data_IF_133421450033
#
_entry.id   IF_133421450033
#
_cell.length_a   1.000
_cell.length_b   1.000
_cell.length_c   1.000
_cell.angle_alpha   90.00
_cell.angle_beta   90.00
_cell.angle_gamma   90.00
#
_symmetry.space_group_name_H-M   'P 1'
#
loop_
_entity.id
_entity.type
_entity.pdbx_description
1 polymer ?
#
# COMPACT_ATOMS: atom_id res chain seq x y z
N UNK A 1 33.12 -90.23 48.19
CA UNK A 1 33.17 -88.38 48.12
C UNK A 1 31.76 -88.59 48.14
N UNK A 2 30.58 -88.48 49.55
CA UNK A 2 29.25 -88.48 49.23
C UNK A 2 28.31 -87.85 48.26
N UNK A 3 27.25 -88.42 48.16
CA UNK A 3 26.13 -89.01 48.25
C UNK A 3 25.16 -87.63 49.00
N UNK A 4 23.97 -87.19 48.74
CA UNK A 4 22.64 -87.09 49.30
C UNK A 4 22.87 -85.41 50.06
N UNK A 5 21.23 -84.73 50.32
CA UNK A 5 20.14 -84.33 49.71
C UNK A 5 19.05 -84.13 50.53
N UNK A 6 18.40 -82.94 50.05
CA UNK A 6 16.81 -83.12 51.25
C UNK A 6 16.98 -82.08 52.06
N UNK A 7 16.03 -80.87 52.17
CA UNK A 7 14.42 -80.77 53.03
C UNK A 7 14.60 -79.93 54.01
N UNK A 8 13.57 -78.93 53.96
CA UNK A 8 13.17 -78.39 55.11
C UNK A 8 13.61 -77.47 55.80
N UNK A 9 13.12 -76.30 56.17
CA UNK A 9 12.18 -75.70 56.58
C UNK A 9 11.53 -74.45 56.05
N UNK A 10 9.94 -74.16 56.12
CA UNK A 10 9.44 -72.83 56.03
C UNK A 10 8.74 -72.94 57.15
N UNK A 11 8.21 -71.74 57.95
CA UNK A 11 7.09 -71.01 57.93
C UNK A 11 6.81 -69.77 57.77
N UNK A 12 5.94 -69.67 57.06
CA UNK A 12 4.85 -68.07 56.92
C UNK A 12 5.17 -67.12 58.40
N UNK A 13 4.91 -65.96 57.79
CA UNK A 13 3.67 -64.94 58.03
C UNK A 13 3.79 -63.93 57.23
N UNK A 14 2.62 -63.83 56.72
CA UNK A 14 1.61 -62.58 55.54
C UNK A 14 2.15 -60.77 56.25
N UNK A 15 2.47 -60.19 55.23
CA UNK A 15 1.70 -59.01 55.67
C UNK A 15 2.23 -57.91 54.14
N UNK A 16 1.48 -57.79 53.29
CA UNK A 16 0.96 -57.16 52.30
C UNK A 16 1.49 -56.05 52.23
N UNK A 17 2.61 -55.65 50.92
CA UNK A 17 2.66 -54.22 50.38
C UNK A 17 2.72 -54.16 49.26
N UNK A 18 1.84 -53.49 48.86
CA UNK A 18 0.82 -52.81 47.65
C UNK A 18 2.06 -52.20 46.59
N UNK A 19 1.99 -52.19 45.58
CA UNK A 19 2.51 -52.17 44.43
C UNK A 19 2.42 -50.49 43.89
N UNK A 20 3.89 -50.10 43.83
CA UNK A 20 3.63 -48.49 44.32
C UNK A 20 4.05 -48.24 42.70
N UNK A 21 2.38 -47.45 42.32
CA UNK A 21 2.52 -46.92 41.00
C UNK A 21 3.46 -45.46 40.49
N UNK A 22 3.76 -45.34 39.21
CA UNK A 22 4.70 -44.55 39.09
C UNK A 22 4.63 -43.76 39.43
N UNK A 23 5.33 -42.42 39.67
CA UNK A 23 5.06 -40.78 40.04
C UNK A 23 4.53 -40.68 38.83
N UNK A 24 3.62 -39.78 39.21
CA UNK A 24 2.75 -39.15 37.84
C UNK A 24 3.50 -37.44 38.04
N UNK A 25 3.61 -37.22 37.41
CA UNK A 25 4.45 -35.04 37.31
C UNK A 25 3.08 -34.77 37.94
N UNK A 26 2.93 -33.95 38.52
CA UNK A 26 2.15 -33.13 38.97
C UNK A 26 2.28 -31.41 38.30
N UNK A 27 1.09 -30.90 37.61
CA UNK A 27 1.19 -29.74 36.91
C UNK A 27 1.90 -29.73 35.62
N UNK A 28 1.40 -30.15 34.73
CA UNK A 28 1.14 -29.57 33.16
C UNK A 28 -0.09 -28.95 33.10
N UNK A 29 -0.27 -27.15 33.29
CA UNK A 29 -1.04 -26.68 32.48
C UNK A 29 -2.03 -27.11 31.35
N UNK A 30 -3.00 -27.04 31.08
CA UNK A 30 -3.62 -27.53 30.05
C UNK A 30 -3.17 -26.83 28.83
N UNK A 31 -1.95 -27.36 28.01
CA UNK A 31 -2.18 -26.58 26.75
C UNK A 31 -3.14 -26.42 25.92
N UNK A 32 -3.51 -24.61 25.95
CA UNK A 32 -4.43 -24.70 25.57
C UNK A 32 -4.42 -24.68 24.38
N UNK A 33 -5.27 -25.41 23.41
CA UNK A 33 -5.88 -25.90 22.68
C UNK A 33 -5.77 -24.17 21.62
N UNK A 34 -5.98 -24.65 20.30
CA UNK A 34 -6.17 -23.64 19.17
C UNK A 34 -7.64 -22.89 19.56
N UNK A 35 -8.08 -21.64 20.44
CA UNK A 35 -8.93 -20.76 20.12
C UNK A 35 -9.34 -20.80 18.89
N UNK A 36 -10.90 -21.44 18.71
CA UNK A 36 -11.55 -21.02 17.32
C UNK A 36 -11.74 -19.64 17.47
N UNK A 37 -11.23 -19.00 16.27
CA UNK A 37 -11.27 -18.28 15.17
C UNK A 37 -12.32 -16.90 15.65
N UNK A 38 -12.70 -16.63 16.90
CA UNK A 38 -13.22 -15.24 17.45
C UNK A 38 -12.85 -14.00 18.26
N UNK A 39 -12.56 -12.83 17.90
CA UNK A 39 -12.72 -11.72 18.94
C UNK A 39 -11.35 -11.37 19.80
N UNK A 40 -10.12 -11.66 19.72
CA UNK A 40 -9.17 -11.39 20.39
C UNK A 40 -9.09 -9.80 19.55
N UNK A 41 -8.73 -8.47 20.76
CA UNK A 41 -8.13 -7.23 19.83
C UNK A 41 -6.92 -7.33 19.61
N UNK A 42 -6.67 -6.58 18.22
CA UNK A 42 -5.78 -5.91 17.94
C UNK A 42 -4.33 -5.65 18.73
N UNK A 43 -4.76 -5.25 19.94
CA UNK A 43 -3.85 -4.35 20.94
C UNK A 43 -3.49 -3.25 20.59
N UNK A 44 -3.21 -2.47 21.95
CA UNK A 44 -3.02 -0.95 21.80
C UNK A 44 -2.03 -0.47 20.88
N UNK A 45 -0.79 -0.86 21.08
CA UNK A 45 0.13 -0.72 19.92
C UNK A 45 -0.21 -0.78 18.26
N UNK A 46 -1.14 -1.18 18.33
CA UNK A 46 -1.83 -1.48 17.06
C UNK A 46 -2.82 -0.36 16.46
N UNK A 47 -3.56 -0.40 17.45
CA UNK A 47 -4.48 1.31 17.18
C UNK A 47 -3.65 2.33 16.91
N UNK A 48 -2.49 2.67 17.93
CA UNK A 48 -1.56 3.84 18.03
C UNK A 48 -0.93 4.24 16.79
N UNK A 49 -0.51 2.49 16.12
CA UNK A 49 0.48 3.04 14.82
C UNK A 49 -1.19 3.08 13.64
N UNK A 50 -2.59 2.86 13.93
CA UNK A 50 -3.39 2.88 13.26
C UNK A 50 -3.76 4.76 12.86
N UNK A 51 -3.66 4.66 14.09
CA UNK A 51 -3.94 6.22 14.04
C UNK A 51 -2.43 7.24 13.95
N UNK A 52 -1.77 7.02 13.66
CA UNK A 52 -0.14 7.72 13.78
C UNK A 52 -0.51 7.64 11.83
N UNK A 53 -0.69 6.09 11.04
CA UNK A 53 -0.72 6.04 9.84
C UNK A 53 -2.12 6.75 8.97
N UNK A 54 -3.02 6.45 9.72
CA UNK A 54 -4.05 7.72 9.07
C UNK A 54 -3.99 8.81 9.11
N UNK A 55 -3.49 9.55 10.14
CA UNK A 55 -3.01 10.98 10.54
C UNK A 55 -2.15 11.18 9.52
N UNK A 56 -1.15 10.61 9.06
CA UNK A 56 -0.12 10.73 8.44
C UNK A 56 -0.86 10.56 6.41
N UNK A 57 -1.25 9.51 6.35
CA UNK A 57 -2.03 9.45 5.03
C UNK A 57 -3.23 10.37 4.98
N UNK A 58 -4.12 11.14 5.91
CA UNK A 58 -4.64 12.42 6.01
C UNK A 58 -3.93 13.31 5.70
N UNK A 59 -2.78 13.74 5.90
CA UNK A 59 -1.98 14.92 5.81
C UNK A 59 -1.64 15.13 4.30
N UNK A 60 -0.60 13.91 4.00
CA UNK A 60 -0.61 13.17 2.22
C UNK A 60 -1.93 13.67 1.51
N UNK A 61 -2.89 13.30 1.72
CA UNK A 61 -3.86 13.36 0.89
C UNK A 61 -4.71 15.07 1.09
N UNK A 62 -4.05 15.34 1.74
CA UNK A 62 -4.65 16.41 2.05
C UNK A 62 -3.71 17.64 0.80
N UNK A 63 -2.61 17.15 1.32
CA UNK A 63 -0.92 18.06 0.42
C UNK A 63 -1.50 17.79 -0.99
N UNK A 64 -1.64 16.46 -1.58
CA UNK A 64 -2.25 16.02 -2.63
C UNK A 64 -2.62 17.47 -3.53
N UNK A 65 -3.78 18.07 -2.94
CA UNK A 65 -4.66 19.26 -3.35
C UNK A 65 -4.36 20.77 -3.24
N UNK A 66 -3.61 20.84 -2.15
CA UNK A 66 -3.22 22.27 -0.97
C UNK A 66 -2.05 22.60 -2.38
N UNK A 67 -0.59 21.83 -2.69
CA UNK A 67 0.04 22.18 -3.56
C UNK A 67 0.09 22.32 -4.33
N UNK A 68 -0.61 22.16 -5.61
CA UNK A 68 -1.06 22.81 -6.66
C UNK A 68 -2.48 23.58 -6.69
N UNK A 69 -3.10 24.00 -5.41
CA UNK A 69 -3.56 25.51 -5.56
C UNK A 69 -2.81 26.30 -4.81
N UNK A 70 -1.59 26.42 -4.18
CA UNK A 70 -0.97 27.36 -3.39
C UNK A 70 0.17 27.83 -4.88
N UNK A 71 0.50 26.74 -5.82
CA UNK A 71 1.10 26.93 -7.13
C UNK A 71 0.43 28.00 -7.67
N UNK A 72 -0.73 27.82 -8.39
CA UNK A 72 -1.30 28.82 -8.88
C UNK A 72 -1.85 30.28 -8.59
N UNK A 73 -0.87 30.31 -7.23
CA UNK A 73 -0.72 32.29 -6.99
C UNK A 73 0.24 32.88 -7.33
N UNK A 74 1.60 31.96 -7.49
CA UNK A 74 3.28 32.08 -8.17
C UNK A 74 3.35 31.86 -9.65
N UNK A 75 2.21 30.92 -10.30
CA UNK A 75 2.73 30.96 -11.32
C UNK A 75 1.41 30.37 -12.40
N UNK A 76 1.28 30.92 -13.63
CA UNK A 76 0.46 30.50 -14.78
C UNK A 76 0.50 29.32 -15.71
N UNK A 77 1.67 28.79 -15.26
CA UNK A 77 2.11 27.98 -16.42
C UNK A 77 1.86 26.52 -15.51
N UNK A 78 1.08 25.63 -16.59
CA UNK A 78 0.45 24.34 -16.12
C UNK A 78 1.59 23.44 -16.38
N UNK A 79 2.57 23.52 -16.59
CA UNK A 79 4.03 22.86 -16.82
C UNK A 79 4.47 22.93 -15.67
N UNK A 80 4.46 24.24 -15.18
CA UNK A 80 4.87 24.07 -13.56
C UNK A 80 4.79 23.76 -12.32
N UNK A 81 3.12 23.62 -12.76
CA UNK A 81 1.91 22.64 -11.57
C UNK A 81 2.12 21.53 -11.74
N UNK A 82 2.35 20.95 -13.00
CA UNK A 82 2.11 19.55 -12.90
C UNK A 82 3.28 18.75 -13.00
N UNK A 83 4.23 19.86 -13.00
CA UNK A 83 5.50 18.93 -12.46
C UNK A 83 5.84 18.82 -10.23
N UNK A 84 4.90 19.33 -10.06
CA UNK A 84 5.12 19.28 -8.25
C UNK A 84 4.06 18.14 -7.85
N UNK A 85 3.02 17.48 -9.14
CA UNK A 85 3.12 15.76 -9.04
C UNK A 85 3.96 14.87 -9.28
N UNK A 86 4.56 15.33 -10.39
CA UNK A 86 6.01 14.87 -10.81
C UNK A 86 7.13 14.30 -9.38
N UNK A 87 7.32 15.70 -8.63
CA UNK A 87 7.96 15.82 -7.73
C UNK A 87 7.51 15.27 -6.37
N UNK A 88 6.24 15.16 -6.34
CA UNK A 88 6.08 14.23 -5.00
C UNK A 88 6.28 12.98 -5.51
N UNK A 89 6.07 12.51 -6.85
CA UNK A 89 5.97 10.62 -7.38
C UNK A 89 7.63 10.56 -7.38
N UNK A 90 8.03 11.39 -7.94
CA UNK A 90 9.30 11.05 -8.34
C UNK A 90 10.67 10.46 -7.17
N UNK A 91 9.89 10.54 -6.06
CA UNK A 91 11.35 10.16 -5.08
C UNK A 91 10.60 8.45 -4.66
N UNK A 92 9.04 7.79 -5.58
CA UNK A 92 9.04 6.03 -5.28
C UNK A 92 9.55 5.87 -6.56
N UNK A 93 10.18 6.36 -7.50
CA UNK A 93 11.13 5.90 -8.48
C UNK A 93 12.59 5.63 -8.56
N UNK A 94 13.27 6.94 -7.55
CA UNK A 94 14.35 6.92 -7.14
C UNK A 94 14.84 6.13 -5.64
N UNK A 95 14.17 6.35 -5.15
CA UNK A 95 14.13 6.02 -3.49
C UNK A 95 13.56 4.29 -3.13
N UNK A 96 12.47 3.98 -3.25
CA UNK A 96 12.01 2.90 -3.16
C UNK A 96 12.90 1.89 -2.78
N UNK A 97 13.73 1.62 -3.72
CA UNK A 97 14.51 0.42 -3.21
C UNK A 97 15.74 0.61 -2.28
N UNK A 98 16.44 1.61 -2.27
CA UNK A 98 17.02 2.23 -1.02
C UNK A 98 16.29 2.49 0.45
N UNK A 99 14.83 2.83 0.26
CA UNK A 99 14.04 2.91 1.26
C UNK A 99 14.24 1.61 1.93
N UNK A 100 13.73 0.78 1.44
CA UNK A 100 13.14 -0.45 1.75
C UNK A 100 14.65 -0.87 2.23
N UNK A 101 15.79 -1.24 1.86
CA UNK A 101 17.43 -1.54 2.17
C UNK A 101 17.74 -0.81 3.72
N UNK A 102 16.91 0.32 3.69
CA UNK A 102 17.52 1.24 4.94
C UNK A 102 16.54 1.21 6.22
N UNK A 103 15.34 0.82 5.80
CA UNK A 103 14.46 0.54 6.36
C UNK A 103 14.60 -0.89 7.32
N UNK A 104 15.18 -2.24 6.56
CA UNK A 104 15.76 -2.93 6.91
C UNK A 104 17.25 -3.26 8.32
N UNK A 105 17.34 -1.71 8.36
CA UNK A 105 18.52 -1.79 8.63
C UNK A 105 18.57 -0.83 10.32
N UNK A 106 17.50 0.00 10.40
CA UNK A 106 16.90 1.14 10.97
C UNK A 106 15.84 0.17 12.21
N UNK A 107 15.78 1.01 13.00
CA UNK A 107 14.35 1.06 13.91
C UNK A 107 13.32 1.67 13.03
N UNK A 108 12.55 0.82 12.73
CA UNK A 108 11.14 1.08 11.91
C UNK A 108 10.30 2.71 12.59
N UNK A 109 10.04 2.73 14.01
CA UNK A 109 9.59 3.78 14.43
C UNK A 109 10.11 4.63 14.51
N UNK A 110 11.46 4.47 14.89
CA UNK A 110 12.38 5.77 14.29
C UNK A 110 12.41 6.38 13.17
N UNK A 111 12.49 5.37 12.05
CA UNK A 111 12.84 6.03 10.87
C UNK A 111 10.89 6.89 10.76
N UNK A 112 9.79 6.18 10.81
CA UNK A 112 8.52 6.64 11.12
C UNK A 112 8.37 8.29 11.32
N UNK A 113 9.13 7.99 12.80
CA UNK A 113 8.98 9.67 13.59
C UNK A 113 9.53 10.50 12.75
N UNK A 114 10.82 9.84 12.67
CA UNK A 114 11.81 11.13 11.41
C UNK A 114 11.22 11.88 10.39
N UNK A 115 10.13 10.55 9.65
CA UNK A 115 10.19 11.06 8.98
C UNK A 115 9.01 12.09 8.90
N UNK A 116 7.97 11.63 9.34
CA UNK A 116 6.63 12.73 9.72
C UNK A 116 7.84 13.87 10.70
N UNK A 117 8.49 13.82 11.10
CA UNK A 117 8.79 15.38 11.39
C UNK A 117 9.78 16.04 10.78
N UNK A 118 10.41 15.33 9.52
CA UNK A 118 10.89 16.08 8.65
C UNK A 118 9.79 16.62 7.64
N UNK A 119 8.88 16.26 7.50
CA UNK A 119 7.41 16.72 6.52
C UNK A 119 7.03 17.80 7.70
N UNK A 120 6.58 17.90 8.66
CA UNK A 120 6.29 18.34 9.46
C UNK A 120 7.02 20.07 9.39
N UNK A 121 8.50 19.86 9.25
CA UNK A 121 9.45 20.89 9.50
C UNK A 121 9.37 21.65 8.24
N UNK A 122 9.46 20.82 6.74
CA UNK A 122 9.30 21.35 5.57
C UNK A 122 8.00 22.33 5.38
N UNK A 123 6.51 21.64 5.77
CA UNK A 123 6.00 22.08 5.61
C UNK A 123 5.81 23.77 6.44
N UNK A 124 6.16 23.18 7.58
CA UNK A 124 6.50 24.19 8.30
C UNK A 124 7.24 26.00 8.18
N UNK A 125 8.31 25.31 7.78
CA UNK A 125 9.21 26.94 6.54
C UNK A 125 8.10 27.20 5.42
N UNK A 126 6.90 26.36 4.70
CA UNK A 126 6.71 26.33 3.64
C UNK A 126 5.11 27.52 4.25
N UNK A 127 4.64 27.29 5.27
CA UNK A 127 3.60 27.93 5.87
C UNK A 127 4.11 29.21 6.87
N UNK A 128 5.31 29.13 6.81
CA UNK A 128 5.85 30.58 6.89
C UNK A 128 6.20 31.54 5.85
N UNK A 129 6.98 30.42 5.15
CA UNK A 129 7.23 31.45 3.78
C UNK A 129 6.06 31.99 2.88
N UNK A 130 4.60 31.22 3.10
CA UNK A 130 3.34 31.90 2.27
C UNK A 130 2.88 32.44 3.32
N UNK A 131 3.09 32.71 4.52
CA UNK A 131 2.37 33.71 5.26
C UNK A 131 2.67 34.81 5.52
N UNK A 132 4.34 34.85 4.86
CA UNK A 132 5.32 36.24 4.59
C UNK A 132 4.74 36.70 3.38
N UNK A 133 4.19 35.87 2.12
CA UNK A 133 4.17 36.12 0.94
C UNK A 133 5.48 36.15 0.41
N UNK A 134 6.31 35.38 0.43
CA UNK A 134 7.85 35.60 0.25
C UNK A 134 8.21 33.92 -0.33
N UNK A 135 7.13 33.11 -0.48
CA UNK A 135 7.05 31.70 -1.03
C UNK A 135 7.24 32.00 -3.01
N UNK A 136 7.50 30.95 -3.70
CA UNK A 136 8.28 30.46 -4.53
C UNK A 136 7.77 29.72 -4.98
N UNK A 137 7.15 29.09 -6.69
CA UNK A 137 7.04 27.82 -6.93
C UNK A 137 8.77 26.76 -6.93
N UNK A 138 9.64 27.14 -6.66
CA UNK A 138 10.98 26.57 -6.18
C UNK A 138 10.99 25.67 -4.86
N UNK A 139 10.18 26.82 -4.21
CA UNK A 139 10.19 26.04 -2.58
C UNK A 139 9.36 25.33 -2.62
N UNK A 140 8.15 25.33 -3.55
CA UNK A 140 6.94 24.34 -3.35
C UNK A 140 7.86 22.88 -4.17
N UNK A 141 8.65 22.78 -4.76
CA UNK A 141 9.44 21.73 -5.90
C UNK A 141 10.22 21.16 -4.70
N UNK A 142 11.13 21.40 -3.68
CA UNK A 142 11.48 21.22 -2.54
C UNK A 142 10.82 20.61 -1.60
N UNK A 143 9.89 21.71 -1.36
CA UNK A 143 9.36 20.78 -0.32
C UNK A 143 8.20 19.25 -0.75
N UNK A 144 8.04 19.62 -2.36
CA UNK A 144 7.07 18.26 -2.84
C UNK A 144 8.06 17.00 -2.66
N UNK A 145 9.60 17.75 -3.16
CA UNK A 145 10.16 16.43 -3.26
C UNK A 145 10.95 15.59 -2.04
N UNK A 146 11.21 16.64 -0.97
CA UNK A 146 11.27 16.14 0.66
C UNK A 146 10.31 15.40 1.07
N UNK A 147 8.97 15.86 0.97
CA UNK A 147 7.98 15.19 1.36
C UNK A 147 7.45 13.61 0.70
N UNK A 148 8.24 13.65 -0.54
CA UNK A 148 7.93 12.46 -1.31
C UNK A 148 9.03 11.07 -1.37
N UNK A 149 10.43 11.69 -0.70
CA UNK A 149 11.46 11.17 0.02
C UNK A 149 11.47 10.61 1.27
N UNK A 150 10.61 11.24 2.33
CA UNK A 150 10.13 11.01 3.72
C UNK A 150 8.84 10.10 3.56
N UNK A 151 8.26 10.01 2.47
CA UNK A 151 6.86 9.17 2.28
C UNK A 151 7.61 7.86 1.87
N UNK A 152 7.94 7.64 0.91
CA UNK A 152 8.38 5.94 0.79
C UNK A 152 9.41 5.36 1.73
N UNK A 153 10.20 6.32 2.81
CA UNK A 153 10.71 5.89 4.11
C UNK A 153 9.40 5.34 4.76
N UNK A 154 8.46 6.14 5.39
CA UNK A 154 7.38 6.25 6.08
C UNK A 154 6.71 5.00 5.76
N UNK A 155 6.12 4.88 4.59
CA UNK A 155 5.00 3.94 4.35
C UNK A 155 5.78 2.41 4.14
N UNK A 156 7.24 2.52 3.67
CA UNK A 156 7.61 0.94 3.99
C UNK A 156 8.05 0.71 5.40
N UNK A 157 8.59 1.32 6.25
CA UNK A 157 8.68 1.35 7.42
C UNK A 157 7.21 0.84 8.35
N UNK A 158 6.28 1.66 8.28
CA UNK A 158 4.59 1.19 8.24
C UNK A 158 4.04 -0.36 7.93
N UNK A 159 4.46 -0.88 6.93
CA UNK A 159 3.84 -1.55 6.47
C UNK A 159 5.08 -3.01 7.05
N UNK A 160 6.32 -2.37 7.44
CA UNK A 160 7.24 -3.33 7.74
C UNK A 160 7.53 -3.51 9.51
N UNK A 161 6.42 -2.26 10.09
CA UNK A 161 6.40 -3.23 11.70
C UNK A 161 5.62 -3.56 11.84
N UNK A 162 3.88 -3.40 11.07
CA UNK A 162 2.76 -4.19 11.43
C UNK A 162 3.09 -5.35 11.88
N UNK A 163 3.90 -6.70 11.04
CA UNK A 163 4.01 -7.92 11.63
C UNK A 163 5.27 -7.97 13.16
N UNK A 164 5.42 -6.96 13.79
CA UNK A 164 5.59 -7.12 14.85
C UNK A 164 4.75 -6.52 16.18
N UNK A 165 3.73 -5.68 15.58
CA UNK A 165 2.90 -5.03 16.37
C UNK A 165 1.44 -6.22 16.87
N UNK A 166 1.56 -7.14 15.74
CA UNK A 166 0.41 -8.18 16.26
C UNK A 166 0.71 -9.63 15.35
N UNK A 167 0.13 -10.26 16.27
CA UNK A 167 0.08 -12.01 16.21
C UNK A 167 -0.21 -12.14 14.52
N UNK A 168 0.27 -13.28 14.19
CA UNK A 168 0.66 -13.96 12.91
C UNK A 168 -0.80 -14.15 12.19
N UNK A 169 -1.69 -14.52 13.21
CA UNK A 169 -3.09 -15.13 12.66
C UNK A 169 -3.72 -13.80 13.11
N UNK A 170 -3.58 -12.74 12.67
CA UNK A 170 -4.31 -11.87 12.84
C UNK A 170 -4.23 -10.37 11.78
N UNK A 171 -2.65 -10.85 10.76
CA UNK A 171 -1.90 -10.03 10.27
C UNK A 171 -3.20 -9.53 9.25
N UNK A 172 -3.90 -11.13 8.60
CA UNK A 172 -4.56 -10.41 7.78
C UNK A 172 -5.59 -9.43 7.59
N UNK A 173 -6.36 -9.35 8.80
CA UNK A 173 -7.00 -8.50 9.80
C UNK A 173 -6.37 -6.96 9.59
N UNK A 174 -5.16 -7.27 10.48
CA UNK A 174 -4.70 -6.20 10.95
C UNK A 174 -3.80 -5.13 9.45
N UNK A 175 -3.40 -6.08 8.46
CA UNK A 175 -3.65 -5.06 7.11
C UNK A 175 -4.39 -4.91 6.45
N UNK A 176 -5.87 -5.30 6.20
CA UNK A 176 -6.61 -4.86 5.94
C UNK A 176 -7.65 -3.69 6.36
N UNK A 177 -7.29 -3.07 7.72
CA UNK A 177 -8.00 -2.39 8.58
C UNK A 177 -6.95 -0.94 8.42
N UNK A 178 -5.58 -1.62 8.35
CA UNK A 178 -4.66 -0.01 7.88
C UNK A 178 -4.78 0.53 6.74
N UNK A 179 -4.78 -0.51 5.85
CA UNK A 179 -4.88 -0.43 4.44
C UNK A 179 -6.22 0.61 4.45
N UNK A 180 -6.94 0.56 4.82
CA UNK A 180 -8.56 0.94 4.55
C UNK A 180 -8.54 2.06 5.28
N UNK A 181 -7.71 2.28 6.17
CA UNK A 181 -7.54 3.41 6.79
C UNK A 181 -6.68 4.38 6.20
N UNK A 182 -5.61 4.39 5.62
CA UNK A 182 -4.54 4.53 4.74
C UNK A 182 -5.22 5.30 3.48
N UNK A 183 -6.08 4.46 2.70
CA UNK A 183 -7.24 4.55 1.64
C UNK A 183 -7.94 5.54 2.04
N UNK A 184 -8.62 5.97 3.05
CA UNK A 184 -9.40 6.18 2.86
C UNK A 184 -9.45 7.86 3.56
N UNK A 185 -8.83 7.77 4.25
CA UNK A 185 -7.72 9.39 4.73
C UNK A 185 -6.65 9.96 3.34
N UNK A 186 -6.39 9.09 3.17
CA UNK A 186 -4.98 9.58 1.75
C UNK A 186 -6.08 10.10 0.53
N UNK A 187 -7.66 9.06 -0.34
CA UNK A 187 -7.57 9.26 -1.25
C UNK A 187 -9.32 9.99 -1.02
N UNK A 188 -10.31 9.70 0.14
CA UNK A 188 -11.39 10.39 0.29
C UNK A 188 -11.64 10.99 0.95
N UNK A 189 -11.05 11.60 2.45
CA UNK A 189 -11.04 12.44 2.75
C UNK A 189 -10.21 13.45 3.09
N UNK A 190 -9.01 13.43 2.25
CA UNK A 190 -8.09 14.51 2.22
C UNK A 190 -7.91 15.12 0.95
N UNK A 191 -8.25 15.09 0.04
CA UNK A 191 -8.65 15.78 -1.25
C UNK A 191 -9.52 16.64 -1.15
N UNK A 192 -11.12 16.33 -0.27
CA UNK A 192 -12.24 17.38 0.17
C UNK A 192 -11.65 18.19 1.16
N UNK A 193 -11.32 18.01 1.75
CA UNK A 193 -10.73 18.56 2.92
C UNK A 193 -9.98 19.68 2.83
N UNK A 194 -8.62 19.36 1.68
CA UNK A 194 -7.14 20.00 1.20
C UNK A 194 -8.14 20.86 0.68
N UNK A 195 -9.29 21.09 -0.50
CA UNK A 195 -10.05 21.93 -1.01
C UNK A 195 -10.76 23.15 0.11
N UNK A 196 -11.35 22.84 0.94
CA UNK A 196 -11.94 23.37 2.17
C UNK A 196 -10.97 24.08 2.62
N UNK A 197 -9.90 23.58 3.47
CA UNK A 197 -8.87 24.55 3.98
C UNK A 197 -8.72 25.15 3.28
N UNK A 198 -8.09 25.19 1.56
CA UNK A 198 -7.52 26.11 1.14
C UNK A 198 -8.52 27.31 1.12
N UNK A 199 -10.13 27.21 0.86
CA UNK A 199 -11.05 27.86 0.76
C UNK A 199 -10.86 29.23 2.59
N UNK A 200 -10.77 28.20 3.40
CA UNK A 200 -10.41 28.97 4.48
C UNK A 200 -9.27 29.85 4.49
N UNK A 201 -8.05 29.53 4.14
CA UNK A 201 -6.77 30.16 3.48
C UNK A 201 -5.24 29.53 3.42
N UNK A 202 -5.03 29.49 2.68
CA UNK A 202 -3.60 29.44 2.03
C UNK A 202 -2.88 28.47 3.12
N UNK A 203 -2.34 29.38 4.48
CA UNK A 203 -2.30 29.04 5.64
C UNK A 203 -2.26 28.21 5.85
N UNK A 204 -3.60 27.98 6.41
CA UNK A 204 -4.20 27.12 7.36
C UNK A 204 -4.17 26.14 6.38
N UNK A 205 -4.27 26.14 5.14
CA UNK A 205 -4.36 24.52 4.48
C UNK A 205 -2.63 24.17 4.56
N UNK A 206 -1.97 24.79 4.61
CA UNK A 206 -0.37 24.41 4.58
C UNK A 206 -0.08 23.62 6.15
N UNK A 207 -0.11 24.75 7.12
CA UNK A 207 -0.44 24.12 8.15
C UNK A 207 -0.94 23.05 9.08
N UNK A 208 -2.64 22.73 8.16
CA UNK A 208 -3.01 21.88 9.10
C UNK A 208 -2.11 20.52 8.78
N UNK A 209 -1.90 19.70 7.34
CA UNK A 209 -1.15 18.45 7.22
C UNK A 209 -0.02 18.53 8.29
N UNK A 210 0.57 19.74 8.67
CA UNK A 210 2.02 19.48 9.58
C UNK A 210 1.52 19.17 10.69
N UNK A 211 0.69 20.13 11.20
CA UNK A 211 -0.24 19.77 12.33
C UNK A 211 -0.25 18.48 12.67
N UNK A 212 -1.42 17.82 11.54
CA UNK A 212 -1.89 16.34 11.40
C UNK A 212 -0.36 15.06 11.17
N UNK A 213 0.75 15.55 11.10
CA UNK A 213 1.74 14.73 11.10
C UNK A 213 2.32 14.78 12.32
N UNK A 214 2.54 15.85 13.31
CA UNK A 214 2.88 16.20 14.58
C UNK A 214 1.98 15.44 15.36
N UNK A 215 0.76 15.51 15.11
CA UNK A 215 -0.11 14.33 16.25
C UNK A 215 -0.03 12.85 15.77
N UNK A 216 0.43 12.85 14.83
CA UNK A 216 1.10 11.35 14.17
C UNK A 216 1.86 11.05 14.66
N UNK A 217 3.21 11.75 14.81
CA UNK A 217 4.30 11.75 15.80
C UNK A 217 3.79 10.96 17.51
N UNK A 218 3.01 12.35 18.02
CA UNK A 218 2.71 12.11 18.95
C UNK A 218 1.78 10.28 19.17
N UNK A 219 0.79 10.02 18.40
CA UNK A 219 0.37 8.52 18.30
C UNK A 219 1.61 7.44 18.80
N UNK A 220 2.84 8.02 17.68
CA UNK A 220 3.47 6.66 17.47
C UNK A 220 4.84 7.04 18.80
N UNK A 221 4.90 7.87 19.30
CA UNK A 221 5.26 7.96 20.48
C UNK A 221 5.15 7.34 21.45
N UNK A 222 3.85 6.79 21.79
CA UNK A 222 2.64 5.89 22.67
C UNK A 222 3.32 4.56 22.12
N UNK A 223 3.61 4.10 21.15
CA UNK A 223 3.98 2.61 20.49
C UNK A 223 5.17 2.75 21.39
N UNK A 224 5.11 1.69 22.39
CA UNK A 224 6.36 0.82 23.44
C UNK A 224 7.10 -0.42 22.27
N UNK A 225 8.76 -0.03 22.60
CA UNK A 225 9.71 -0.72 21.50
C UNK A 225 10.13 -0.36 21.11
N UNK A 226 11.39 -1.53 20.57
CA UNK A 226 12.42 -1.39 19.36
C UNK A 226 11.74 -2.57 18.53
N UNK A 227 11.50 -1.73 17.56
CA UNK A 227 11.69 -2.46 16.36
C UNK A 227 12.41 -2.59 15.37
N UNK A 228 13.45 -2.76 15.79
CA UNK A 228 14.80 -2.88 14.81
C UNK A 228 14.55 -4.29 14.36
N UNK A 229 14.65 -4.59 13.15
CA UNK A 229 15.01 -5.99 12.66
C UNK A 229 16.28 -6.43 13.27
N UNK A 230 16.10 -7.95 13.48
CA UNK A 230 16.54 -8.82 13.70
C UNK A 230 17.49 -9.73 12.51
N UNK A 231 18.90 -9.50 12.73
CA UNK A 231 19.07 -9.48 11.33
C UNK A 231 20.33 -10.84 11.58
N UNK A 232 19.99 -12.04 11.12
CA UNK A 232 20.79 -13.24 11.16
C UNK A 232 22.34 -13.19 10.26
N UNK A 233 22.07 -12.25 9.43
CA UNK A 233 23.25 -11.68 8.38
C UNK A 233 23.51 -10.74 8.01
N UNK A 234 24.94 -10.06 8.45
CA UNK A 234 25.20 -8.91 7.52
C UNK A 234 25.86 -8.95 6.53
N UNK A 235 24.72 -8.16 5.56
CA UNK A 235 24.86 -7.98 4.19
C UNK A 235 24.94 -6.62 3.69
N UNK A 236 25.61 -5.97 2.71
CA UNK A 236 25.33 -5.03 1.83
C UNK A 236 23.76 -4.40 1.90
N UNK A 237 23.84 -3.30 1.64
CA UNK A 237 21.98 -2.69 1.05
C UNK A 237 22.15 -3.20 -0.10
N UNK A 238 22.71 -2.96 -1.01
CA UNK A 238 23.25 -3.26 -3.04
C UNK A 238 22.60 -5.10 -2.57
N UNK A 239 23.47 -5.74 -1.62
CA UNK A 239 22.98 -7.34 -1.77
C UNK A 239 21.98 -7.17 -1.69
N UNK A 240 20.75 -6.98 -0.30
CA UNK A 240 19.44 -6.90 0.25
C UNK A 240 18.60 -6.51 -0.93
N UNK A 241 18.86 -5.19 -1.86
CA UNK A 241 18.37 -5.09 -3.19
C UNK A 241 17.85 -5.73 -4.20
N UNK A 242 19.84 -5.99 -4.60
CA UNK A 242 19.75 -7.25 -5.65
C UNK A 242 19.17 -8.62 -5.28
N UNK A 243 18.78 -9.07 -4.11
CA UNK A 243 18.04 -10.37 -3.26
C UNK A 243 16.62 -10.13 -3.85
N UNK A 244 15.93 -8.73 -3.26
CA UNK A 244 14.64 -8.81 -3.49
C UNK A 244 14.29 -8.58 -4.95
N UNK A 245 15.29 -7.85 -5.88
CA UNK A 245 15.15 -7.73 -7.84
C UNK A 245 15.11 -9.19 -7.90
N UNK A 246 16.31 -10.02 -7.77
CA UNK A 246 16.28 -11.37 -7.92
C UNK A 246 15.31 -12.42 -7.77
N UNK A 247 14.82 -12.06 -6.58
CA UNK A 247 13.91 -13.08 -6.13
C UNK A 247 12.38 -12.31 -6.94
N UNK A 248 12.01 -11.41 -7.09
CA UNK A 248 10.96 -10.87 -7.81
C UNK A 248 11.17 -11.39 -9.41
N UNK A 249 12.13 -10.84 -9.72
CA UNK A 249 12.43 -11.22 -11.30
C UNK A 249 12.33 -12.91 -11.55
N UNK A 250 12.98 -13.65 -10.56
CA UNK A 250 12.82 -15.00 -10.81
C UNK A 250 11.76 -16.05 -10.81
N UNK A 251 10.63 -15.02 -10.04
CA UNK A 251 9.16 -15.79 -9.39
C UNK A 251 8.50 -14.96 -10.74
N UNK A 252 7.98 -16.10 -11.72
CA UNK A 252 6.73 -15.48 -12.78
C UNK A 252 5.64 -14.56 -12.60
N UNK A 253 5.11 -15.07 -11.63
CA UNK A 253 3.46 -14.80 -11.02
C UNK A 253 4.37 -13.43 -10.75
N UNK A 254 4.98 -13.38 -9.51
CA UNK A 254 4.95 -11.89 -8.86
C UNK A 254 5.36 -10.69 -10.01
N UNK A 255 6.78 -11.16 -11.14
CA UNK A 255 7.03 -10.34 -11.91
C UNK A 255 6.59 -9.68 -12.77
N UNK A 256 4.99 -10.83 -13.39
CA UNK A 256 3.61 -10.23 -14.09
C UNK A 256 3.24 -9.49 -13.70
N UNK A 257 2.51 -9.88 -11.91
CA UNK A 257 1.73 -8.97 -11.27
C UNK A 257 2.47 -7.29 -11.24
N UNK A 258 3.91 -7.51 -10.80
CA UNK A 258 4.26 -5.99 -10.77
C UNK A 258 4.32 -5.14 -11.83
N UNK A 259 4.77 -6.21 -12.73
CA UNK A 259 4.58 -5.53 -14.21
C UNK A 259 3.13 -5.01 -14.78
N UNK A 260 2.28 -5.77 -14.71
CA UNK A 260 0.90 -5.53 -15.20
C UNK A 260 0.31 -4.37 -14.08
N UNK A 261 0.59 -4.56 -12.93
CA UNK A 261 0.47 -3.05 -12.13
C UNK A 261 1.28 -1.50 -12.32
N UNK A 262 2.58 -1.89 -12.70
CA UNK A 262 2.98 -0.59 -13.21
C UNK A 262 2.73 0.01 -14.57
N UNK A 263 2.10 -0.61 -15.00
CA UNK A 263 1.79 -0.42 -16.49
C UNK A 263 0.27 -0.05 -16.25
N UNK A 264 -0.38 -0.70 -15.64
CA UNK A 264 -2.08 0.36 -14.38
C UNK A 264 -1.94 1.01 -14.41
N UNK A 265 -0.52 1.92 -13.38
CA UNK A 265 -0.24 2.97 -12.76
C UNK A 265 0.47 4.19 -13.48
N UNK A 266 0.80 3.74 -14.66
CA UNK A 266 1.84 4.35 -15.31
C UNK A 266 0.41 4.91 -16.57
N UNK A 267 -0.71 4.00 -17.03
CA UNK A 267 -1.62 4.32 -17.93
C UNK A 267 -2.49 5.33 -17.05
N UNK A 268 -3.37 5.35 -15.59
CA UNK A 268 -3.93 5.97 -14.56
C UNK A 268 -3.32 7.32 -14.55
N UNK A 269 -2.24 7.44 -14.61
CA UNK A 269 -1.28 8.45 -13.99
C UNK A 269 -0.98 9.47 -15.39
N UNK A 270 -1.81 8.62 -16.65
CA UNK A 270 -0.86 9.69 -18.09
C UNK A 270 -2.36 10.35 -18.54
N UNK A 271 -3.68 9.43 -18.24
CA UNK A 271 -4.75 10.03 -18.58
C UNK A 271 -4.88 10.76 -17.26
N UNK A 272 -4.81 10.47 -15.64
CA UNK A 272 -4.85 11.58 -15.09
C UNK A 272 -4.33 13.33 -15.06
N UNK A 273 -3.45 13.19 -15.72
CA UNK A 273 -2.32 14.45 -16.15
C UNK A 273 -3.35 15.19 -16.69
N UNK A 274 -3.98 14.75 -17.98
CA UNK A 274 -4.63 15.21 -18.80
C UNK A 274 -6.76 15.67 -18.70
N UNK A 275 -6.87 14.99 -17.66
CA UNK A 275 -8.09 14.82 -17.51
C UNK A 275 -9.11 15.89 -17.70
N UNK A 276 -8.44 16.83 -16.66
CA UNK A 276 -8.52 18.02 -16.03
C UNK A 276 -8.89 18.73 -17.53
N UNK A 277 -8.01 19.11 -18.04
CA UNK A 277 -7.84 19.79 -19.47
C UNK A 277 -9.20 18.84 -20.39
N UNK A 278 -9.13 18.18 -20.29
CA UNK A 278 -10.48 17.15 -20.94
C UNK A 278 -12.01 17.51 -20.67
N UNK A 279 -12.06 17.53 -19.12
CA UNK A 279 -13.17 17.83 -18.84
C UNK A 279 -13.41 19.44 -18.30
N UNK A 280 -13.07 20.21 -17.68
CA UNK A 280 -13.09 20.97 -17.56
C UNK A 280 -13.16 22.61 -18.27
N UNK A 281 -13.84 23.38 -18.20
CA UNK A 281 -13.67 24.68 -18.72
C UNK A 281 -14.45 25.11 -20.42
N UNK A 282 -14.50 26.40 -20.62
CA UNK A 282 -15.33 26.31 -22.00
C UNK A 282 -14.74 25.74 -23.48
N UNK A 283 -13.18 25.60 -23.40
CA UNK A 283 -12.95 25.21 -24.51
C UNK A 283 -12.49 23.33 -24.13
N UNK A 284 -12.92 22.94 -23.29
CA UNK A 284 -12.69 21.54 -23.15
C UNK A 284 -13.20 20.45 -23.60
N UNK A 285 -13.66 19.55 -24.26
CA UNK A 285 -14.35 18.76 -24.86
C UNK A 285 -15.77 18.20 -23.62
N UNK A 286 -15.39 18.49 -22.72
CA UNK A 286 -16.79 18.03 -21.76
C UNK A 286 -17.43 19.41 -21.44
N UNK A 287 -17.03 20.41 -21.61
CA UNK A 287 -17.68 21.60 -21.01
C UNK A 287 -17.88 22.18 -19.59
N UNK A 288 -17.32 20.77 -18.45
CA UNK A 288 -17.87 21.24 -17.64
C UNK A 288 -17.82 22.05 -16.51
N UNK A 289 -18.54 22.45 -15.34
CA UNK A 289 -17.61 23.38 -14.31
C UNK A 289 -16.98 22.38 -13.22
N UNK A 290 -16.24 23.33 -12.12
CA UNK A 290 -15.64 22.48 -11.31
C UNK A 290 -16.25 21.64 -10.53
N UNK A 291 -17.41 22.23 -9.87
CA UNK A 291 -18.75 21.18 -9.23
C UNK A 291 -18.65 19.32 -9.72
N UNK A 292 -19.14 19.74 -10.71
CA UNK A 292 -19.60 19.10 -11.62
C UNK A 292 -18.57 17.63 -11.60
N UNK A 293 -17.13 18.14 -12.22
CA UNK A 293 -15.82 17.64 -12.24
C UNK A 293 -15.69 17.12 -11.17
N UNK A 294 -15.30 17.39 -10.35
CA UNK A 294 -15.33 16.97 -8.25
C UNK A 294 -16.65 15.72 -8.39
N UNK A 295 -17.83 15.72 -8.79
CA UNK A 295 -18.55 14.76 -8.73
C UNK A 295 -18.02 13.40 -9.32
N UNK A 296 -17.95 13.82 -10.88
CA UNK A 296 -17.73 13.20 -11.66
C UNK A 296 -16.26 11.91 -10.98
N UNK A 297 -15.00 12.97 -10.58
CA UNK A 297 -14.22 11.91 -9.80
C UNK A 297 -14.20 10.97 -8.95
N UNK A 298 -15.83 11.48 -7.74
CA UNK A 298 -16.21 10.66 -6.68
C UNK A 298 -16.89 9.36 -7.67
N UNK A 299 -17.20 9.00 -8.70
CA UNK A 299 -17.88 8.03 -8.98
C UNK A 299 -16.56 6.78 -9.41
N UNK A 300 -15.43 6.88 -9.47
CA UNK A 300 -14.02 6.02 -8.84
C UNK A 300 -14.28 5.68 -7.50
N UNK A 301 -14.37 6.17 -6.12
CA UNK A 301 -14.46 6.13 -4.79
C UNK A 301 -15.65 5.12 -4.92
N UNK A 302 -16.67 5.67 -5.13
CA UNK A 302 -18.04 5.01 -5.44
C UNK A 302 -18.00 3.66 -5.48
N UNK A 303 -17.36 3.37 -7.07
CA UNK A 303 -16.76 2.06 -7.70
C UNK A 303 -16.27 1.48 -6.84
N UNK A 304 -14.82 1.61 -6.07
CA UNK A 304 -14.01 1.61 -5.09
C UNK A 304 -15.34 0.96 -3.96
N UNK A 305 -15.38 1.19 -3.52
CA UNK A 305 -16.58 1.22 -2.30
C UNK A 305 -17.44 -0.07 -2.73
N UNK A 306 -18.16 0.29 -3.51
CA UNK A 306 -18.96 -0.86 -3.70
C UNK A 306 -18.40 -2.22 -3.90
N UNK A 307 -17.04 -2.01 -4.93
CA UNK A 307 -15.78 -3.30 -4.82
C UNK A 307 -15.54 -3.44 -3.75
N UNK A 308 -15.64 -3.37 -2.67
CA UNK A 308 -15.08 -3.53 -1.62
C UNK A 308 -16.18 -4.84 -1.34
N UNK A 309 -17.29 -4.81 -1.35
CA UNK A 309 -18.50 -5.63 -0.61
C UNK A 309 -18.64 -6.46 -1.32
N UNK A 310 -18.17 -6.57 -2.80
CA UNK A 310 -18.65 -7.93 -3.42
C UNK A 310 -17.04 -8.88 -3.85
N UNK A 311 -15.70 -8.15 -3.47
CA UNK A 311 -14.74 -8.80 -3.96
C UNK A 311 -14.51 -10.15 -3.54
N UNK A 312 -14.78 -10.52 -2.38
CA UNK A 312 -14.90 -11.86 -2.06
C UNK A 312 -16.16 -12.69 -2.53
N UNK A 313 -16.69 -12.13 -3.36
CA UNK A 313 -18.15 -12.82 -3.60
C UNK A 313 -17.61 -12.73 -5.18
N UNK A 314 -17.09 -12.19 -6.31
CA UNK A 314 -16.47 -12.27 -7.46
C UNK A 314 -15.11 -13.35 -7.28
N UNK A 315 -14.28 -13.29 -5.98
CA UNK A 315 -13.22 -14.32 -6.12
C UNK A 315 -13.41 -15.43 -6.26
N UNK A 316 -14.77 -15.71 -5.24
CA UNK A 316 -15.19 -17.15 -4.99
C UNK A 316 -15.81 -17.56 -5.88
N UNK A 317 -16.74 -17.15 -6.82
CA UNK A 317 -17.32 -17.22 -8.10
C UNK A 317 -16.27 -17.57 -9.19
N UNK A 318 -15.70 -16.71 -9.49
CA UNK A 318 -15.01 -16.37 -11.13
C UNK A 318 -13.33 -17.24 -10.48
N UNK A 319 -13.06 -17.31 -9.61
CA UNK A 319 -11.34 -17.87 -9.46
C UNK A 319 -10.52 -16.40 -9.45
N UNK A 320 -9.14 -16.70 -9.06
CA UNK A 320 -8.78 -15.80 -9.10
C UNK A 320 -7.77 -15.14 -10.43
N UNK A 321 -7.63 -16.06 -11.22
CA UNK A 321 -7.29 -15.39 -12.46
C UNK A 321 -8.57 -14.70 -13.67
N UNK A 322 -9.91 -15.43 -13.67
CA UNK A 322 -11.07 -14.47 -14.04
C UNK A 322 -11.00 -13.39 -13.43
N UNK A 323 -11.08 -13.17 -12.05
CA UNK A 323 -10.96 -11.30 -11.62
C UNK A 323 -10.26 -10.81 -11.72
N UNK A 324 -8.51 -11.25 -11.92
CA UNK A 324 -7.92 -10.60 -12.21
C UNK A 324 -7.84 -10.20 -13.97
N UNK A 325 -8.71 -10.87 -14.88
CA UNK A 325 -8.76 -10.63 -15.94
C UNK A 325 -9.81 -9.29 -16.35
N UNK A 326 -10.77 -9.74 -15.47
CA UNK A 326 -12.21 -8.33 -15.05
C UNK A 326 -11.34 -7.30 -14.66
N UNK A 327 -10.18 -7.06 -14.00
CA UNK A 327 -10.14 -6.07 -13.36
C UNK A 327 -8.81 -5.36 -14.32
N UNK A 328 -8.58 -6.27 -15.23
CA UNK A 328 -7.76 -5.35 -16.38
C UNK A 328 -8.78 -4.77 -17.05
N UNK A 329 -9.87 -5.72 -17.95
CA UNK A 329 -10.36 -5.09 -18.46
C UNK A 329 -11.44 -3.71 -17.99
N UNK A 330 -11.87 -3.72 -16.56
CA UNK A 330 -12.24 -2.42 -15.88
C UNK A 330 -11.39 -1.42 -15.79
N UNK A 331 -10.04 -1.65 -15.60
CA UNK A 331 -9.53 -0.91 -15.73
C UNK A 331 -8.82 0.05 -17.07
N UNK A 332 -9.23 -1.18 -18.26
CA UNK A 332 -9.18 -0.54 -19.59
C UNK A 332 -10.31 0.65 -19.85
N UNK A 333 -11.60 0.32 -19.53
CA UNK A 333 -13.01 0.78 -19.12
C UNK A 333 -12.39 2.34 -18.71
N UNK A 334 -11.67 2.45 -17.48
CA UNK A 334 -11.22 3.24 -16.29
C UNK A 334 -10.57 4.36 -17.40
N UNK A 335 -9.66 4.21 -18.09
CA UNK A 335 -8.34 4.79 -18.46
C UNK A 335 -9.65 5.26 -20.18
N UNK A 336 -9.85 4.29 -20.60
CA UNK A 336 -10.71 4.55 -22.23
C UNK A 336 -11.30 5.18 -22.70
N UNK A 337 -12.46 4.68 -21.71
CA UNK A 337 -13.98 5.55 -21.70
C UNK A 337 -13.58 7.34 -22.19
N UNK A 338 -13.18 7.64 -21.78
CA UNK A 338 -13.02 8.97 -22.54
C UNK A 338 -12.56 9.86 -24.13
N UNK A 339 -12.13 7.97 -24.35
CA UNK A 339 -11.73 8.37 -25.82
C UNK A 339 -13.06 8.32 -26.75
N UNK A 340 -13.81 7.69 -26.41
CA UNK A 340 -15.10 7.14 -26.95
C UNK A 340 -16.62 8.00 -26.89
N UNK A 341 -16.09 8.99 -25.75
CA UNK A 341 -17.43 9.38 -25.49
C UNK A 341 -17.10 10.98 -24.42
N UNK A 342 -17.65 12.05 -24.38
CA UNK A 342 -17.59 12.93 -23.94
C UNK A 342 -18.84 13.61 -22.53
N UNK A 343 -19.53 12.44 -22.90
CA UNK A 343 -20.94 11.94 -22.05
C UNK A 343 -20.70 11.80 -20.23
N UNK A 344 -20.48 13.18 -19.42
CA UNK A 344 -20.16 12.34 -17.85
C UNK A 344 -20.80 11.59 -16.96
N UNK A 345 -22.20 11.08 -17.19
CA UNK A 345 -22.44 9.73 -16.89
C UNK A 345 -21.89 8.58 -17.07
N UNK A 346 -22.04 8.79 -18.54
CA UNK A 346 -21.13 7.22 -19.47
C UNK A 346 -19.47 6.88 -18.63
N UNK A 347 -18.79 8.36 -18.47
CA UNK A 347 -17.43 7.79 -17.94
C UNK A 347 -17.35 8.18 -16.76
N UNK A 348 -18.82 8.56 -16.01
CA UNK A 348 -18.80 7.94 -14.39
C UNK A 348 -19.27 6.62 -14.09
N UNK A 349 -19.81 6.24 -14.87
CA UNK A 349 -20.19 4.73 -15.03
C UNK A 349 -18.80 3.54 -15.06
N UNK A 350 -18.13 4.53 -16.18
CA UNK A 350 -17.46 3.84 -16.38
C UNK A 350 -15.89 3.60 -15.01
N UNK A 351 -15.72 4.84 -14.54
CA UNK A 351 -15.26 5.10 -13.44
C UNK A 351 -15.48 4.30 -12.11
N UNK A 352 -16.81 4.19 -12.07
CA UNK A 352 -17.29 3.44 -10.85
C UNK A 352 -16.78 2.08 -11.04
N UNK A 353 -17.50 1.24 -12.22
CA UNK A 353 -16.90 -0.08 -12.75
C UNK A 353 -15.00 -0.31 -12.22
N UNK A 354 -14.40 0.96 -12.98
CA UNK A 354 -12.66 0.96 -13.43
C UNK A 354 -12.50 0.72 -11.25
N UNK A 355 -13.10 1.78 -10.86
CA UNK A 355 -12.52 1.92 -9.50
C UNK A 355 -13.14 0.56 -8.51
N UNK A 356 -14.32 -0.43 -8.76
CA UNK A 356 -14.73 -1.69 -8.08
C UNK A 356 -13.87 -2.61 -8.81
N UNK A 357 -13.53 -2.48 -9.75
CA UNK A 357 -12.52 -3.84 -10.38
C UNK A 357 -11.07 -3.23 -9.63
N UNK A 358 -10.55 -2.33 -9.64
CA UNK A 358 -8.85 -2.27 -9.17
C UNK A 358 -9.11 -2.34 -7.70
N UNK A 359 -10.12 -2.35 -6.55
CA UNK A 359 -10.26 -2.81 -5.21
C UNK A 359 -10.13 -4.09 -5.57
N UNK A 360 -10.84 -5.25 -6.41
CA UNK A 360 -11.07 -6.50 -6.63
C UNK A 360 -9.29 -6.65 -6.69
N UNK A 361 -8.46 -6.76 -7.74
CA UNK A 361 -7.02 -6.55 -7.80
C UNK A 361 -6.58 -6.64 -6.47
N UNK A 362 -6.50 -5.35 -6.12
CA UNK A 362 -5.34 -5.06 -5.16
C UNK A 362 -5.79 -5.85 -3.92
N UNK A 363 -7.14 -6.56 -3.16
CA UNK A 363 -7.27 -7.68 -2.69
C UNK A 363 -6.62 -9.06 -2.78
N UNK A 364 -6.46 -9.87 -4.34
CA UNK A 364 -6.26 -10.61 -4.94
C UNK A 364 -4.79 -10.70 -4.84
N UNK A 365 -3.70 -9.30 -5.28
CA UNK A 365 -2.38 -9.26 -5.32
C UNK A 365 -1.51 -9.34 -4.30
N UNK A 366 -2.29 -8.16 -3.19
CA UNK A 366 -1.59 -8.06 -1.90
C UNK A 366 -1.57 -9.49 -1.30
N UNK A 367 -2.76 -10.65 -1.43
CA UNK A 367 -2.96 -11.81 -0.85
C UNK A 367 -1.79 -13.06 -1.33
N UNK A 368 -1.80 -12.83 -2.76
CA UNK A 368 -0.92 -13.73 -3.34
C UNK A 368 0.98 -13.19 -3.61
N UNK A 369 1.02 -12.24 -3.09
CA UNK A 369 2.61 -11.67 -2.88
C UNK A 369 3.05 -11.99 -1.24
N UNK A 370 2.52 -12.01 -0.80
CA UNK A 370 2.39 -12.14 0.84
C UNK A 370 2.52 -13.88 1.03
N UNK A 371 1.69 -14.86 0.30
CA UNK A 371 1.70 -16.17 0.21
C UNK A 371 3.18 -16.66 -0.55
N UNK A 372 3.58 -16.34 -1.49
CA UNK A 372 4.59 -16.63 -2.77
C UNK A 372 5.95 -16.06 -1.89
N UNK A 373 6.18 -15.19 -0.55
CA UNK A 373 7.10 -14.93 -0.71
C UNK A 373 7.14 -15.51 0.84
N UNK A 374 8.89 -15.63 1.14
CA UNK A 374 9.51 -16.38 1.98
C UNK A 374 9.05 -14.71 3.18
N UNK A 375 8.97 -15.31 4.50
CA UNK A 375 8.76 -14.30 5.59
C UNK A 375 9.91 -13.31 5.53
N UNK A 376 11.11 -13.88 5.24
CA UNK A 376 12.29 -13.29 5.50
C UNK A 376 13.09 -11.94 4.40
N UNK A 377 12.07 -12.40 3.10
CA UNK A 377 11.94 -11.77 1.79
C UNK A 377 10.91 -10.88 1.47
N UNK A 378 9.85 -11.08 2.54
CA UNK A 378 8.50 -10.01 2.02
C UNK A 378 8.75 -8.70 1.64
N UNK A 379 9.59 -7.84 2.74
CA UNK A 379 9.60 -6.75 2.71
C UNK A 379 10.98 -5.98 1.46
N UNK A 380 12.04 -6.69 1.42
CA UNK A 380 12.98 -6.76 0.74
C UNK A 380 11.87 -6.66 -0.92
N UNK A 381 11.24 -8.22 -1.71
CA UNK A 381 10.21 -7.90 -2.47
C UNK A 381 9.54 -7.26 -2.74
N UNK A 382 8.74 -6.29 -1.31
CA UNK A 382 7.33 -5.56 -1.43
C UNK A 382 8.08 -4.17 -2.44
N UNK A 383 9.47 -3.80 -1.67
CA UNK A 383 9.90 -2.83 -2.24
C UNK A 383 10.64 -2.45 -3.76
N UNK A 384 10.93 -3.93 -3.99
CA UNK A 384 11.11 -3.84 -5.64
C UNK A 384 9.78 -4.33 -6.03
N UNK A 385 8.87 -4.76 -5.88
CA UNK A 385 7.43 -4.45 -5.98
C UNK A 385 7.00 -3.09 -6.01
N UNK A 386 7.33 -2.05 -5.16
CA UNK A 386 6.62 -0.69 -5.27
C UNK A 386 7.75 0.01 -6.28
N UNK A 387 8.48 -0.20 -6.46
CA UNK A 387 9.39 0.27 -7.40
C UNK A 387 8.77 1.00 -8.34
N UNK A 388 8.51 -0.42 -9.10
CA UNK A 388 7.36 -0.81 -10.36
C UNK A 388 6.30 -0.28 -9.78
N UNK A 389 5.54 -0.32 -9.06
CA UNK A 389 4.11 -0.06 -8.75
C UNK A 389 3.43 1.53 -8.76
N UNK A 390 4.57 2.25 -8.19
CA UNK A 390 4.52 3.95 -7.72
C UNK A 390 5.73 4.69 -8.94
N UNK A 391 6.82 3.80 -8.91
CA UNK A 391 7.74 4.82 -9.38
C UNK A 391 7.68 4.62 -11.09
N UNK A 392 6.39 4.03 -11.81
CA UNK A 392 5.98 4.38 -12.75
C UNK A 392 5.18 5.42 -13.31
N UNK A 393 4.60 5.87 -12.06
CA UNK A 393 3.30 7.37 -12.21
C UNK A 393 4.19 8.01 -12.78
N UNK A 394 5.14 9.01 -12.32
CA UNK A 394 6.05 10.00 -12.52
C UNK A 394 6.26 9.79 -14.43
N UNK A 395 6.68 9.02 -14.75
CA UNK A 395 6.81 8.38 -16.41
C UNK A 395 5.85 8.19 -17.05
N UNK A 396 4.54 8.07 -16.44
CA UNK A 396 2.79 8.27 -17.08
C UNK A 396 2.59 9.43 -16.99
N UNK A 397 2.55 10.35 -16.28
CA UNK A 397 2.26 11.24 -15.95
C UNK A 397 3.14 12.33 -17.24
N UNK A 398 4.26 12.45 -17.71
CA UNK A 398 4.98 13.03 -18.67
C UNK A 398 4.88 12.43 -19.99
N UNK A 399 4.72 11.14 -20.39
CA UNK A 399 3.97 10.55 -21.50
C UNK A 399 2.64 10.61 -21.93
N UNK A 400 2.13 10.91 -20.83
CA UNK A 400 0.54 11.45 -20.98
C UNK A 400 0.46 12.95 -21.28
N UNK A 401 1.26 14.01 -20.76
CA UNK A 401 1.33 14.96 -21.33
C UNK A 401 2.34 15.32 -22.47
N UNK A 402 2.85 14.57 -23.12
CA UNK A 402 3.56 14.90 -24.26
C UNK A 402 2.62 14.06 -25.48
N UNK A 403 2.02 12.80 -25.37
CA UNK A 403 1.03 12.40 -25.92
C UNK A 403 -0.09 13.13 -26.46
N UNK A 404 -0.57 14.08 -25.21
CA UNK A 404 -1.46 15.09 -25.56
C UNK A 404 -1.23 16.36 -26.24
N UNK A 405 0.21 16.70 -26.06
CA UNK A 405 0.20 18.15 -27.17
C UNK A 405 0.60 17.32 -28.71
N UNK A 406 1.44 16.00 -28.60
CA UNK A 406 1.44 15.93 -30.17
C UNK A 406 0.68 15.34 -31.10
N UNK A 407 -0.50 14.69 -29.90
CA UNK A 407 -1.57 13.93 -30.48
C UNK A 407 -2.98 14.17 -30.06
N UNK A 408 -3.19 14.93 -29.42
CA UNK A 408 -4.36 15.59 -28.50
C UNK A 408 -4.42 15.17 -27.58
N UNK A 409 -5.45 15.33 -26.77
CA UNK A 409 -5.62 14.76 -25.28
C UNK A 409 -6.79 13.32 -25.61
N UNK A 410 -7.19 13.42 -26.69
CA UNK A 410 -8.58 12.21 -26.93
C UNK A 410 -7.03 10.71 -27.11
N UNK A 411 -6.14 11.05 -27.66
CA UNK A 411 -5.24 10.14 -28.24
C UNK A 411 -4.50 9.29 -26.69
N UNK A 412 -4.51 9.75 -25.78
CA UNK A 412 -3.77 9.67 -24.23
C UNK A 412 -4.69 8.47 -24.34
N UNK A 413 -6.41 8.84 -23.93
CA UNK A 413 -6.84 7.90 -23.84
C UNK A 413 -7.32 6.55 -24.56
N UNK A 414 -6.94 6.46 -25.12
CA UNK A 414 -6.84 5.67 -26.48
C UNK A 414 -5.66 4.84 -26.46
N UNK A 415 -4.82 5.54 -26.80
CA UNK A 415 -3.34 4.27 -26.43
C UNK A 415 -3.19 3.83 -25.12
N UNK A 416 -3.66 4.88 -23.97
CA UNK A 416 -3.20 3.65 -22.74
C UNK A 416 -4.46 3.17 -22.57
N UNK A 417 -5.63 3.14 -23.06
CA UNK A 417 -6.57 2.18 -22.96
C UNK A 417 -5.95 0.75 -23.59
N UNK A 418 -5.28 1.07 -24.77
CA UNK A 418 -4.75 -0.14 -25.70
C UNK A 418 -3.83 -0.97 -24.75
N UNK A 419 -2.90 -0.01 -24.52
CA UNK A 419 -1.77 -0.23 -23.90
C UNK A 419 -2.25 -1.46 -22.52
N UNK A 420 -3.26 -0.75 -21.67
CA UNK A 420 -4.21 -1.59 -20.69
C UNK A 420 -4.68 -2.87 -21.34
N UNK A 421 -5.39 -3.04 -22.03
CA UNK A 421 -6.16 -3.71 -22.99
C UNK A 421 -5.38 -5.32 -23.30
N UNK A 422 -3.37 -4.63 -23.48
CA UNK A 422 -2.46 -5.87 -23.91
C UNK A 422 -1.85 -6.50 -22.67
N UNK A 423 -2.39 -6.02 -21.81
CA UNK A 423 -2.49 -7.01 -20.31
C UNK A 423 -3.23 -8.05 -20.09
N UNK A 424 -3.98 -8.24 -21.04
CA UNK A 424 -4.87 -9.48 -20.99
C UNK A 424 -3.85 -10.53 -21.43
N UNK A 425 -2.89 -10.43 -21.93
CA UNK A 425 -2.09 -11.50 -22.43
C UNK A 425 -1.15 -12.25 -21.13
N UNK A 426 -0.84 -10.83 -20.29
CA UNK A 426 -0.43 -11.71 -19.36
C UNK A 426 -1.13 -12.38 -18.15
N UNK A 427 -2.60 -12.50 -18.81
CA UNK A 427 -3.53 -13.91 -18.19
C UNK A 427 -3.07 -15.09 -18.67
N UNK A 428 -2.72 -15.37 -19.69
CA UNK A 428 -1.64 -16.67 -20.21
C UNK A 428 -0.46 -17.17 -18.93
N UNK A 429 -0.28 -16.11 -18.10
CA UNK A 429 0.36 -16.65 -17.40
C UNK A 429 -0.08 -17.27 -15.76
N UNK A 430 -1.16 -16.02 -15.49
CA UNK A 430 -1.80 -15.95 -13.87
C UNK A 430 -3.07 -16.89 -14.60
N UNK A 431 -3.11 -18.43 -14.44
CA UNK A 431 -3.58 -19.32 -14.58
C UNK A 431 -3.78 -19.67 -13.00
N UNK A 432 -5.13 -20.18 -12.48
CA UNK A 432 -5.42 -20.72 -11.00
C UNK A 432 -4.19 -21.83 -10.62
N UNK A 433 -4.16 -22.53 -11.48
CA UNK A 433 -3.19 -23.70 -11.29
C UNK A 433 -1.44 -23.11 -11.20
N UNK A 434 -1.19 -21.93 -12.03
CA UNK A 434 0.17 -21.74 -12.03
C UNK A 434 0.11 -20.67 -10.52
N UNK A 435 -1.15 -19.76 -10.37
CA UNK A 435 -0.79 -19.39 -8.78
C UNK A 435 -0.98 -20.57 -7.34
N UNK A 436 -1.63 -21.69 -7.61
CA UNK A 436 -1.73 -22.25 -6.68
C UNK A 436 -0.04 -23.27 -6.76
N UNK A 437 0.25 -23.72 -7.72
CA UNK A 437 1.50 -23.82 -7.81
C UNK A 437 2.76 -22.62 -6.94
N UNK A 438 3.04 -21.59 -7.58
CA UNK A 438 3.48 -20.47 -6.91
C UNK A 438 3.60 -20.46 -5.21
N UNK A 439 2.00 -20.92 -4.72
CA UNK A 439 1.97 -20.86 -3.50
C UNK A 439 2.76 -21.89 -2.80
N UNK A 440 2.30 -23.21 -3.04
CA UNK A 440 2.96 -24.39 -3.22
C UNK A 440 4.73 -24.28 -2.70
N UNK A 441 4.97 -23.69 -3.51
CA UNK A 441 6.40 -23.78 -3.95
C UNK A 441 7.07 -22.84 -2.69
N UNK A 442 6.75 -21.68 -2.78
CA UNK A 442 6.41 -20.43 -1.23
C UNK A 442 6.17 -20.81 0.13
N UNK A 443 5.60 -22.00 0.71
CA UNK A 443 5.32 -22.38 1.43
C UNK A 443 6.18 -22.76 2.48
N UNK A 444 6.27 -22.85 3.85
CA UNK A 444 7.84 -22.91 4.48
C UNK A 444 7.62 -24.47 4.78
N UNK A 445 8.70 -25.28 3.88
CA UNK A 445 8.78 -26.69 4.05
C UNK A 445 8.98 -26.96 5.90
#
# INVERSE_FOLDING_TARGET
MEFTQSICDTPSVTDAVTPEAPDTPAGRDPVAGPDPAGGRSLGRSYWQLWTSSGLSNLADGVLKVVLPLIAVRYTQSPALIAGLAIALTLPWLLFALPAGALVDRLDRRRAMLVANLVRAGLLGVLSICVGLDIASIWLLYVVAFGVGITETIYDTSAQSILPSVVARDQLSRANGRLYAAELTTNQFIGPPLGGLLMAAGAVIAVVTPAAAWLVAVGALLLVRGSFRPVRERRSTMRADIAEGLRFLWGNRILRTLASMTGVFNLATSATGAVFVLYAVGPGSPMGLSEPIFGLLLTSTAVGSLLGSFIAERVERRLGRARSLALSVIGGTVLVGIPAVTTHPVLIGAGFALGGATTVIWNVIVVSLRQRITPDRLLGRMNSAYRLLAWGTMPVGAVLGGVLAEVFGLRTVFAVMALVLFTLLVGMRILTDRAIDAAEQAGAPT
#
